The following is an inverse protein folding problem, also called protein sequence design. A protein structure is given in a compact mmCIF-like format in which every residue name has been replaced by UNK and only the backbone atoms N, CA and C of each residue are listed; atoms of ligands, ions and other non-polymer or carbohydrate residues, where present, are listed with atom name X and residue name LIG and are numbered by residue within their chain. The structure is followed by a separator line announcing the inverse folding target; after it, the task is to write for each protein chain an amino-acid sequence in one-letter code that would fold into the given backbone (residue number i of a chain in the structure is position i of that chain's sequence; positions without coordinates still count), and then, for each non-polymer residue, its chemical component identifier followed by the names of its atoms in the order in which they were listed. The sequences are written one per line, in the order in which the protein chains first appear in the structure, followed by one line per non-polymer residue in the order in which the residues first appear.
data_IF_127956827906
#
_entry.id   IF_127956827906
#
_cell.length_a   1.000
_cell.length_b   1.000
_cell.length_c   1.000
_cell.angle_alpha   90.00
_cell.angle_beta   90.00
_cell.angle_gamma   90.00
#
_symmetry.space_group_name_H-M   'P 1'
#
loop_
_entity.id
_entity.type
_entity.pdbx_description
1 polymer ?
#
# COMPACT_ATOMS: atom_id res chain seq x y z
N UNK A 1 4.85 -13.59 -1.59
CA UNK A 1 3.58 -14.00 -1.16
C UNK A 1 2.48 -12.85 -2.08
N UNK A 2 3.12 -11.60 -2.00
CA UNK A 2 2.41 -9.98 -2.55
C UNK A 2 2.54 -10.23 -4.01
N UNK A 3 3.39 -10.70 -4.71
CA UNK A 3 3.89 -10.87 -6.25
C UNK A 3 2.61 -11.41 -6.98
N UNK A 4 2.51 -12.84 -5.98
CA UNK A 4 1.70 -13.70 -6.72
C UNK A 4 0.31 -13.07 -6.40
N UNK A 5 -0.20 -12.85 -5.44
CA UNK A 5 -1.58 -12.47 -5.19
C UNK A 5 -1.80 -11.14 -6.00
N UNK A 6 -0.87 -10.32 -6.19
CA UNK A 6 -1.18 -9.17 -7.29
C UNK A 6 -1.31 -9.43 -8.86
N UNK A 7 -0.96 -11.16 -8.91
CA UNK A 7 -0.98 -11.89 -10.36
C UNK A 7 0.58 -11.18 -11.50
N UNK A 8 1.46 -10.92 -10.45
CA UNK A 8 2.65 -10.05 -11.14
C UNK A 8 3.77 -11.68 -11.56
N UNK A 9 3.72 -13.02 -10.97
CA UNK A 9 3.80 -14.04 -10.90
C UNK A 9 2.91 -15.14 -10.93
N UNK A 10 2.70 -16.19 -11.41
CA UNK A 10 2.14 -17.56 -11.13
C UNK A 10 2.43 -18.21 -9.83
N UNK A 11 1.36 -19.06 -9.21
CA UNK A 11 2.04 -19.60 -8.60
C UNK A 11 2.30 -21.01 -8.53
N UNK A 12 3.14 -21.62 -8.09
CA UNK A 12 4.06 -22.65 -8.50
C UNK A 12 3.39 -23.69 -8.58
N UNK A 13 2.03 -23.84 -7.69
CA UNK A 13 1.32 -24.85 -7.49
C UNK A 13 -0.59 -24.22 -6.93
N UNK A 14 -1.45 -24.46 -6.76
CA UNK A 14 -2.74 -24.48 -6.35
C UNK A 14 -2.91 -23.21 -7.59
N UNK A 15 -4.15 -22.42 -6.95
CA UNK A 15 -4.76 -21.37 -7.66
C UNK A 15 -4.74 -19.85 -6.61
N UNK A 16 -5.26 -18.89 -7.49
CA UNK A 16 -5.47 -18.05 -6.71
C UNK A 16 -6.86 -17.39 -7.74
N UNK A 17 -7.69 -17.10 -6.36
CA UNK A 17 -9.06 -16.83 -6.30
C UNK A 17 -9.41 -15.33 -6.33
N UNK A 18 -10.25 -14.46 -6.61
CA UNK A 18 -10.71 -13.62 -6.80
C UNK A 18 -12.08 -13.74 -6.37
N UNK A 19 -12.88 -13.26 -5.28
CA UNK A 19 -14.07 -14.17 -5.15
C UNK A 19 -14.36 -15.47 -5.42
N UNK A 20 -15.03 -15.70 -6.30
CA UNK A 20 -15.48 -16.96 -7.35
C UNK A 20 -14.56 -17.05 -8.47
N UNK A 21 -13.96 -16.17 -8.86
CA UNK A 21 -13.47 -16.53 -10.29
C UNK A 21 -11.80 -16.68 -10.02
N UNK A 22 -11.58 -17.58 -10.60
CA UNK A 22 -9.87 -18.39 -10.67
C UNK A 22 -8.72 -16.86 -11.44
N UNK A 23 -7.84 -16.85 -11.01
CA UNK A 23 -6.94 -15.65 -11.59
C UNK A 23 -6.84 -15.50 -12.97
N UNK A 24 -6.99 -17.42 -13.51
CA UNK A 24 -6.23 -17.18 -14.77
C UNK A 24 -7.20 -17.16 -15.94
N UNK A 25 -8.46 -17.38 -14.75
CA UNK A 25 -9.97 -17.20 -15.90
C UNK A 25 -10.05 -15.41 -16.78
N UNK A 26 -9.47 -14.46 -15.55
CA UNK A 26 -9.75 -13.03 -15.67
C UNK A 26 -8.98 -12.63 -16.33
N UNK A 27 -9.15 -11.51 -17.27
CA UNK A 27 -8.30 -10.80 -18.11
C UNK A 27 -7.49 -9.60 -17.44
N UNK A 28 -6.16 -10.03 -17.91
CA UNK A 28 -4.66 -9.46 -17.26
C UNK A 28 -5.27 -8.18 -17.05
N UNK A 29 -5.65 -7.50 -17.88
CA UNK A 29 -5.81 -5.85 -17.99
C UNK A 29 -6.94 -5.43 -16.79
N UNK A 30 -7.81 -6.31 -16.78
CA UNK A 30 -9.18 -5.96 -16.09
C UNK A 30 -8.84 -6.35 -14.95
N UNK A 31 -7.91 -7.40 -14.37
CA UNK A 31 -7.96 -7.61 -13.29
C UNK A 31 -6.87 -6.63 -12.56
N UNK A 32 -5.70 -6.16 -13.50
CA UNK A 32 -5.09 -5.31 -13.00
C UNK A 32 -5.59 -3.76 -12.76
N UNK A 33 -6.84 -3.64 -13.45
CA UNK A 33 -7.47 -2.20 -12.72
C UNK A 33 -8.36 -2.17 -11.66
N UNK A 34 -8.10 -3.40 -11.29
CA UNK A 34 -9.37 -3.94 -10.04
C UNK A 34 -8.09 -3.20 -8.81
N UNK A 35 -6.80 -3.67 -9.23
CA UNK A 35 -5.60 -3.89 -8.11
C UNK A 35 -5.09 -2.57 -7.85
N UNK A 36 -4.77 -2.05 -6.84
CA UNK A 36 -3.73 -0.77 -6.28
C UNK A 36 -2.51 -1.75 -5.57
N UNK A 37 -1.50 -1.14 -6.10
CA UNK A 37 -0.32 -1.91 -4.96
C UNK A 37 0.53 -0.31 -5.08
N UNK A 38 1.11 -0.21 -3.18
CA UNK A 38 2.42 0.07 -3.21
C UNK A 38 3.00 -0.62 -2.60
N UNK A 39 4.26 -0.81 -3.33
CA UNK A 39 5.53 -1.67 -2.88
C UNK A 39 6.51 -0.90 -2.16
N UNK A 40 7.17 -1.45 -1.52
CA UNK A 40 8.37 -1.31 -0.45
C UNK A 40 9.46 -0.24 -1.16
N UNK A 41 9.67 -1.00 -2.68
CA UNK A 41 10.75 0.36 -3.04
C UNK A 41 10.10 1.07 -3.92
N UNK A 42 9.92 2.51 -3.66
CA UNK A 42 8.97 3.47 -4.34
C UNK A 42 9.71 3.89 -5.30
N UNK A 43 9.57 3.36 -6.85
CA UNK A 43 10.34 3.94 -7.84
C UNK A 43 9.09 5.13 -8.67
N UNK A 44 9.31 6.56 -8.63
CA UNK A 44 9.20 7.65 -9.57
C UNK A 44 9.73 7.94 -10.61
N UNK A 45 9.22 7.82 -11.85
CA UNK A 45 9.39 8.36 -13.01
C UNK A 45 10.02 9.70 -13.11
N UNK A 46 10.94 9.85 -14.18
CA UNK A 46 11.52 11.50 -14.39
C UNK A 46 9.89 11.73 -15.27
N UNK A 47 8.83 12.14 -15.11
CA UNK A 47 8.04 12.90 -15.60
C UNK A 47 7.00 13.73 -14.46
N UNK A 48 5.87 14.17 -15.31
CA UNK A 48 5.49 15.12 -13.97
C UNK A 48 4.69 14.27 -13.08
N UNK A 49 4.57 14.85 -11.65
CA UNK A 49 3.70 14.32 -10.66
C UNK A 49 2.27 13.60 -11.18
N UNK A 50 1.71 14.13 -12.56
CA UNK A 50 0.64 14.01 -12.71
C UNK A 50 0.73 12.83 -13.52
N UNK A 51 1.74 12.53 -14.15
CA UNK A 51 2.11 11.23 -15.14
C UNK A 51 2.88 10.34 -14.11
N UNK A 52 3.48 10.31 -12.72
CA UNK A 52 3.17 9.22 -11.88
C UNK A 52 2.30 8.83 -11.36
N UNK A 53 1.37 9.95 -11.18
CA UNK A 53 -0.06 9.60 -10.45
C UNK A 53 -0.43 8.64 -11.53
N UNK A 54 -1.03 9.29 -12.72
CA UNK A 54 -1.27 8.61 -13.88
C UNK A 54 -0.32 7.81 -14.47
N UNK A 55 -0.47 6.48 -14.66
CA UNK A 55 0.89 5.83 -15.02
C UNK A 55 0.56 5.42 -16.37
N UNK A 56 -1.07 5.93 -17.46
CA UNK A 56 -1.43 4.94 -18.62
C UNK A 56 -1.76 6.00 -19.18
N UNK A 57 -2.07 6.43 -20.44
CA UNK A 57 -2.24 7.11 -21.34
C UNK A 57 -4.14 7.67 -21.59
N UNK A 58 -4.67 7.03 -20.23
CA UNK A 58 -6.05 7.47 -19.80
C UNK A 58 -5.86 8.53 -19.49
N UNK A 59 -6.81 9.61 -20.63
CA UNK A 59 -7.59 10.73 -20.03
C UNK A 59 -8.21 10.16 -18.64
N UNK A 60 -7.36 10.90 -17.32
CA UNK A 60 -8.40 10.92 -16.02
C UNK A 60 -8.32 12.24 -15.76
N UNK A 61 -10.09 12.69 -15.25
CA UNK A 61 -10.56 14.35 -15.33
C UNK A 61 -9.48 14.58 -13.70
N UNK A 62 -9.59 16.04 -14.05
CA UNK A 62 -8.45 16.41 -12.65
C UNK A 62 -8.98 16.42 -11.73
N UNK A 63 -10.29 16.25 -11.32
CA UNK A 63 -11.18 16.06 -10.09
C UNK A 63 -10.81 14.54 -9.66
N UNK A 64 -10.59 13.68 -10.51
CA UNK A 64 -9.90 12.42 -9.65
C UNK A 64 -8.53 12.53 -9.58
N UNK A 65 -8.25 12.94 -9.98
CA UNK A 65 -6.47 13.42 -10.11
C UNK A 65 -6.42 13.94 -8.66
N UNK A 66 -7.25 15.44 -8.39
CA UNK A 66 -7.23 16.08 -7.06
C UNK A 66 -7.83 14.70 -5.95
N UNK A 67 -8.59 14.25 -6.44
CA UNK A 67 -9.24 13.46 -5.18
C UNK A 67 -8.44 12.07 -4.24
N UNK A 68 -7.90 11.89 -5.66
CA UNK A 68 -6.42 10.33 -5.77
C UNK A 68 -5.39 11.28 -4.53
N UNK A 69 -4.69 12.34 -5.12
CA UNK A 69 -3.89 13.14 -4.34
C UNK A 69 -4.52 13.66 -2.68
N UNK A 70 -5.86 13.72 -2.39
CA UNK A 70 -6.37 14.72 -1.29
C UNK A 70 -6.55 12.39 -0.35
N UNK A 71 -6.98 11.81 -0.76
CA UNK A 71 -6.85 10.88 -0.43
C UNK A 71 -5.63 9.74 0.01
N UNK A 72 -4.45 10.14 -0.20
CA UNK A 72 -2.84 10.02 -0.35
C UNK A 72 -2.21 10.85 0.85
N UNK A 73 -3.05 12.19 1.24
CA UNK A 73 -2.84 13.39 1.92
C UNK A 73 -1.12 13.60 1.64
N UNK A 74 -1.46 14.32 -0.01
CA UNK A 74 -0.31 14.75 -0.98
C UNK A 74 -0.72 15.86 -1.43
N UNK A 75 -1.70 15.92 -1.79
CA UNK A 75 -2.42 17.20 -2.42
C UNK A 75 -1.82 18.56 -1.68
N UNK A 76 -1.79 19.14 -0.74
CA UNK A 76 -1.25 20.55 -0.12
C UNK A 76 0.32 20.58 -0.15
N UNK A 77 0.85 19.50 -0.38
CA UNK A 77 2.12 19.42 -0.70
C UNK A 77 2.80 19.71 -2.03
N UNK A 78 1.70 19.22 -3.12
CA UNK A 78 1.51 19.57 -4.55
C UNK A 78 1.28 20.55 -4.77
N UNK A 79 -0.07 21.41 -4.11
CA UNK A 79 -0.53 22.62 -4.38
C UNK A 79 0.82 23.89 -4.34
N UNK A 80 1.70 23.43 -3.18
CA UNK A 80 2.78 24.17 -2.42
C UNK A 80 3.90 24.00 -3.48
N UNK A 81 3.90 23.66 -4.69
CA UNK A 81 4.57 23.28 -5.31
C UNK A 81 4.74 24.12 -6.93
N UNK A 82 5.96 25.28 -7.32
CA UNK A 82 5.34 26.16 -8.37
C UNK A 82 4.65 25.59 -9.37
N UNK A 83 5.06 24.80 -9.74
CA UNK A 83 4.28 23.66 -11.32
C UNK A 83 3.19 22.82 -10.57
N UNK A 84 2.51 22.69 -9.34
CA UNK A 84 1.43 21.75 -9.20
C UNK A 84 1.99 20.21 -9.78
N UNK A 85 0.69 19.85 -10.21
CA UNK A 85 1.15 18.09 -10.85
C UNK A 85 1.72 18.37 -11.73
N UNK A 86 2.06 19.46 -12.60
CA UNK A 86 2.69 19.86 -13.78
C UNK A 86 4.53 19.78 -13.24
N UNK A 87 5.16 19.36 -11.55
CA UNK A 87 6.46 19.74 -11.04
C UNK A 87 6.61 18.22 -11.73
N UNK A 88 7.93 18.30 -12.45
CA UNK A 88 8.97 17.50 -13.25
C UNK A 88 9.37 16.73 -12.17
N UNK A 89 9.48 15.58 -11.58
CA UNK A 89 10.16 14.01 -10.70
C UNK A 89 11.41 14.21 -10.77
N UNK A 90 12.53 14.67 -11.09
CA UNK A 90 13.76 14.44 -11.13
C UNK A 90 14.25 12.95 -10.69
N UNK A 91 15.11 12.16 -11.45
CA UNK A 91 15.72 11.31 -11.79
C UNK A 91 15.56 10.32 -10.25
N UNK A 92 15.19 8.91 -10.06
CA UNK A 92 14.92 8.64 -8.48
C UNK A 92 14.00 9.67 -7.63
N UNK A 93 13.17 10.36 -8.18
CA UNK A 93 12.40 11.73 -7.44
C UNK A 93 13.39 12.39 -6.42
N UNK A 94 14.60 12.55 -6.52
CA UNK A 94 15.22 13.60 -5.62
C UNK A 94 15.35 14.50 -4.92
N UNK A 95 14.01 15.36 -5.70
CA UNK A 95 13.52 16.86 -5.09
C UNK A 95 12.63 16.65 -4.31
N UNK A 96 12.13 15.05 -4.11
CA UNK A 96 10.62 14.78 -3.53
C UNK A 96 11.40 14.48 -2.18
N UNK A 97 11.10 14.39 -0.85
CA UNK A 97 10.94 14.02 0.59
C UNK A 97 10.51 12.63 0.36
N UNK A 98 10.72 11.62 1.16
CA UNK A 98 10.68 9.94 1.32
C UNK A 98 9.20 10.26 1.43
N UNK A 99 8.34 10.67 2.43
CA UNK A 99 6.97 10.62 2.92
C UNK A 99 6.49 11.16 1.28
N UNK A 100 7.00 12.53 0.62
CA UNK A 100 6.28 12.63 -0.69
C UNK A 100 6.26 11.56 -1.38
N UNK A 101 7.18 11.03 -1.78
CA UNK A 101 7.25 9.73 -2.88
C UNK A 101 6.17 8.48 -2.57
N UNK A 102 6.32 8.59 -1.33
CA UNK A 102 5.31 7.46 -0.86
C UNK A 102 4.08 7.89 -0.95
N UNK A 103 3.43 9.33 -0.88
CA UNK A 103 2.10 9.77 -0.52
C UNK A 103 1.59 9.42 -2.30
N UNK A 104 2.56 9.36 -2.92
CA UNK A 104 2.19 10.06 -4.90
C UNK A 104 2.17 8.48 -5.15
N UNK A 105 3.20 7.78 -4.40
CA UNK A 105 2.58 6.09 -5.04
C UNK A 105 1.65 5.61 -4.30
N UNK A 106 0.93 5.96 -2.95
CA UNK A 106 -0.50 5.75 -2.87
C UNK A 106 -1.54 6.53 -3.76
N UNK A 107 -1.34 7.42 -4.23
CA UNK A 107 -2.18 8.12 -5.04
C UNK A 107 -2.35 8.13 -6.31
N UNK A 108 -1.19 7.08 -6.88
CA UNK A 108 -0.99 6.02 -8.06
C UNK A 108 -1.74 4.66 -7.91
N UNK A 109 -2.05 4.50 -6.22
CA UNK A 109 -2.91 2.96 -6.52
C UNK A 109 -4.15 3.21 -5.96
N UNK A 110 -4.67 4.67 -5.45
CA UNK A 110 -5.80 5.14 -5.48
C UNK A 110 -7.32 5.69 -7.07
N UNK A 111 -5.83 5.72 -7.48
CA UNK A 111 -6.64 6.86 -8.67
C UNK A 111 -7.49 5.68 -9.63
N UNK A 112 -7.43 4.44 -10.02
CA UNK A 112 -8.35 3.90 -10.13
C UNK A 112 -9.67 3.47 -9.22
N UNK A 113 -9.76 3.69 -8.54
CA UNK A 113 -10.86 3.23 -7.23
C UNK A 113 -10.75 1.77 -7.02
N UNK A 114 -9.53 1.45 -7.00
CA UNK A 114 -9.23 -0.09 -7.37
C UNK A 114 -10.19 -0.95 -6.08
N UNK A 115 -10.62 -2.03 -6.32
CA UNK A 115 -11.69 -3.27 -5.56
C UNK A 115 -10.82 -3.63 -4.22
N UNK A 116 -9.61 -3.77 -4.34
CA UNK A 116 -8.16 -4.07 -3.49
C UNK A 116 -7.09 -3.82 -3.64
N UNK A 117 -6.24 -3.23 -2.38
CA UNK A 117 -5.06 -2.84 -2.67
C UNK A 117 -4.19 -3.61 -1.67
N UNK A 118 -2.91 -3.97 -2.14
CA UNK A 118 -1.80 -4.29 -1.18
C UNK A 118 -0.87 -3.34 -0.79
N UNK A 119 -0.35 -2.87 0.38
CA UNK A 119 0.85 -2.31 0.97
C UNK A 119 1.52 -3.26 1.11
N UNK A 120 2.47 -3.46 0.84
CA UNK A 120 3.73 -3.89 1.29
C UNK A 120 5.13 -3.03 1.32
N UNK A 121 4.85 -3.31 2.82
CA UNK A 121 5.53 -2.25 4.21
C UNK A 121 5.70 -0.73 3.81
N UNK A 122 4.74 -0.21 2.80
CA UNK A 122 4.40 0.73 2.35
C UNK A 122 3.98 2.31 2.81
N UNK A 123 3.89 2.38 4.47
CA UNK A 123 3.94 2.85 5.25
C UNK A 123 5.27 3.36 6.00
N UNK A 124 6.53 2.83 5.97
CA UNK A 124 7.87 2.66 6.41
C UNK A 124 8.02 3.99 6.82
N UNK A 125 7.81 4.84 6.02
CA UNK A 125 8.85 6.25 5.88
C UNK A 125 7.70 7.27 6.22
N UNK A 126 6.23 6.73 6.25
CA UNK A 126 5.35 7.83 7.12
C UNK A 126 5.98 8.12 8.47
N UNK A 127 5.21 9.37 9.11
CA UNK A 127 5.17 9.96 10.29
C UNK A 127 3.63 9.63 10.52
N UNK A 128 3.73 8.85 11.67
CA UNK A 128 2.58 8.82 12.23
C UNK A 128 1.06 9.53 12.25
N UNK A 129 1.24 11.13 11.73
CA UNK A 129 0.25 12.02 11.54
C UNK A 129 -0.04 11.36 10.18
N UNK A 130 0.10 11.13 9.01
CA UNK A 130 0.41 11.06 7.54
C UNK A 130 -0.07 9.22 7.59
N UNK A 131 0.46 8.76 8.09
CA UNK A 131 -0.30 7.00 8.23
C UNK A 131 -1.25 7.39 8.68
N UNK A 132 -2.05 7.92 9.65
CA UNK A 132 -3.01 7.84 10.38
C UNK A 132 -4.24 8.68 9.44
N UNK A 133 -3.82 9.64 9.01
CA UNK A 133 -4.83 10.30 7.94
C UNK A 133 -5.28 9.44 7.05
N UNK A 134 -3.91 8.67 6.51
CA UNK A 134 -4.19 7.94 5.17
C UNK A 134 -5.30 6.53 5.80
N UNK A 135 -4.86 6.19 7.14
CA UNK A 135 -5.67 5.06 7.30
C UNK A 135 -7.14 5.25 7.17
N UNK A 136 -7.28 6.17 8.13
CA UNK A 136 -8.87 6.86 8.29
C UNK A 136 -9.55 7.46 6.44
N UNK A 137 -8.78 8.15 5.83
CA UNK A 137 -9.50 7.56 4.28
C UNK A 137 -9.41 6.37 3.87
N UNK A 138 -8.57 5.54 4.23
CA UNK A 138 -8.65 3.88 3.86
C UNK A 138 -9.50 3.36 4.04
N UNK A 139 -9.93 3.33 4.95
CA UNK A 139 -10.91 2.61 5.92
C UNK A 139 -12.84 3.26 5.23
N UNK A 140 -12.69 4.54 4.50
CA UNK A 140 -13.87 4.85 4.23
C UNK A 140 -14.18 4.17 2.53
N UNK A 141 -13.18 3.86 2.45
CA UNK A 141 -13.38 3.29 0.55
C UNK A 141 -13.58 2.03 1.09
N UNK A 142 -14.48 1.35 0.58
CA UNK A 142 -15.04 -0.02 0.33
C UNK A 142 -13.91 -1.27 -0.42
N UNK A 143 -13.14 -1.15 -0.13
CA UNK A 143 -12.34 -2.14 -1.01
C UNK A 143 -11.13 -3.15 0.24
N UNK A 144 -10.96 -4.09 -0.74
CA UNK A 144 -10.28 -5.44 0.05
C UNK A 144 -8.79 -5.23 0.45
N UNK A 145 -8.21 -4.75 1.51
CA UNK A 145 -6.91 -4.09 2.28
C UNK A 145 -6.21 -5.25 2.42
N UNK A 146 -4.41 -5.36 2.16
CA UNK A 146 -3.56 -6.27 2.66
C UNK A 146 -3.00 -5.41 2.54
N UNK A 147 -2.22 -5.78 3.89
CA UNK A 147 -1.18 -5.09 4.37
C UNK A 147 -0.18 -5.88 5.13
N UNK A 148 1.26 -5.80 4.52
CA UNK A 148 2.52 -6.32 4.92
C UNK A 148 3.20 -5.60 5.16
N UNK A 149 3.14 -5.98 7.00
CA UNK A 149 4.18 -5.20 7.65
C UNK A 149 4.85 -5.80 8.65
N UNK A 150 5.97 -4.88 8.88
CA UNK A 150 6.15 -5.27 10.69
C UNK A 150 6.51 -4.15 11.68
N UNK A 151 5.13 -3.16 11.54
CA UNK A 151 4.77 -2.14 12.64
C UNK A 151 3.35 -2.93 13.15
N UNK A 152 3.40 -2.60 14.43
CA UNK A 152 2.30 -3.40 14.69
C UNK A 152 1.26 -2.70 14.82
N UNK A 153 0.99 -1.28 14.94
CA UNK A 153 0.09 -0.19 14.57
C UNK A 153 -0.48 -0.43 13.13
N UNK A 154 -0.15 -1.25 12.09
CA UNK A 154 -0.79 -1.54 10.88
C UNK A 154 -1.54 -3.04 10.85
N UNK A 155 -0.87 -3.61 12.03
CA UNK A 155 -0.99 -5.32 12.56
C UNK A 155 -2.22 -5.16 12.99
N UNK A 156 -2.33 -4.64 14.46
CA UNK A 156 -3.31 -5.05 15.29
C UNK A 156 -5.04 -4.84 14.82
N UNK A 157 -5.36 -3.76 14.31
CA UNK A 157 -6.41 -3.35 13.52
C UNK A 157 -7.25 -4.35 12.33
N UNK A 158 -6.18 -5.17 12.35
CA UNK A 158 -6.24 -5.93 10.92
C UNK A 158 -7.51 -6.63 11.03
N UNK A 159 -8.72 -7.02 10.37
CA UNK A 159 -9.92 -7.78 10.38
C UNK A 159 -9.06 -9.49 10.66
N UNK A 160 -8.16 -9.62 9.86
CA UNK A 160 -7.53 -10.90 9.77
C UNK A 160 -6.14 -10.94 9.72
N UNK A 161 -5.21 -11.65 10.40
CA UNK A 161 -3.75 -11.66 10.41
C UNK A 161 -3.53 -12.71 9.44
N UNK A 162 -2.56 -12.94 9.05
CA UNK A 162 -2.03 -14.30 8.31
C UNK A 162 -0.52 -14.27 9.35
N UNK A 163 -0.06 -14.92 9.77
CA UNK A 163 1.59 -15.31 10.42
C UNK A 163 1.88 -16.46 9.51
N UNK A 164 3.31 -15.83 9.24
CA UNK A 164 4.29 -17.02 8.07
C UNK A 164 5.07 -17.36 8.95
N UNK A 165 5.78 -18.26 9.05
CA UNK A 165 7.06 -19.19 9.35
C UNK A 165 6.95 -19.70 8.27
N UNK A 166 8.44 -19.33 7.89
CA UNK A 166 9.58 -20.04 7.13
C UNK A 166 8.40 -20.74 5.81
N UNK A 167 8.11 -19.61 5.29
CA UNK A 167 7.11 -19.86 3.85
C UNK A 167 6.30 -20.85 4.23
N UNK A 168 5.61 -21.15 5.37
CA UNK A 168 4.26 -21.60 5.83
C UNK A 168 3.36 -20.40 6.57
N UNK A 169 1.91 -21.26 6.35
CA UNK A 169 0.95 -20.13 7.15
C UNK A 169 0.78 -20.98 8.95
N UNK A 170 1.60 -20.24 9.76
CA UNK A 170 1.57 -20.80 11.40
C UNK A 170 0.49 -20.46 12.01
N UNK A 171 -0.25 -19.69 11.37
CA UNK A 171 -1.18 -19.36 12.50
C UNK A 171 -2.46 -18.08 11.39
N UNK A 172 -3.34 -18.17 11.77
CA UNK A 172 -4.45 -16.98 10.84
C UNK A 172 -5.47 -16.30 12.31
N UNK A 173 -6.18 -15.42 12.37
CA UNK A 173 -7.20 -15.10 13.43
C UNK A 173 -6.42 -13.32 13.28
N UNK A 174 -7.94 -13.02 14.32
CA UNK A 174 -8.01 -11.43 14.67
C UNK A 174 -6.46 -11.31 15.69
N UNK A 175 -5.97 -9.96 16.00
CA UNK A 175 -4.85 -9.47 16.96
C UNK A 175 -5.30 -10.82 18.62
N UNK A 176 -5.89 -10.58 19.23
CA UNK A 176 -6.85 -11.00 20.38
C UNK A 176 -6.30 -12.45 20.36
N UNK A 177 -7.05 -13.30 19.67
CA UNK A 177 -6.88 -14.63 19.65
C UNK A 177 -6.10 -14.63 18.68
N UNK A 178 -4.53 -14.46 18.34
CA UNK A 178 -3.03 -14.46 18.24
C UNK A 178 -2.24 -14.16 19.53
N UNK A 179 -2.48 -13.50 20.01
CA UNK A 179 -1.69 -13.12 20.72
C UNK A 179 -1.86 -14.35 22.08
N UNK A 180 -3.37 -14.83 22.04
CA UNK A 180 -3.74 -16.29 22.72
C UNK A 180 -2.90 -17.43 22.87
N UNK A 181 -3.15 -17.31 21.56
CA UNK A 181 -2.58 -18.61 20.89
C UNK A 181 -1.83 -18.92 20.35
N UNK A 182 -1.02 -17.68 19.63
CA UNK A 182 0.53 -18.22 18.78
C UNK A 182 1.43 -17.15 19.34
N UNK A 183 2.55 -18.42 20.46
CA UNK A 183 3.83 -17.71 20.53
C UNK A 183 4.71 -17.35 20.16
N UNK A 184 4.77 -17.35 18.78
CA UNK A 184 5.80 -16.65 17.48
C UNK A 184 5.24 -15.51 17.30
N UNK A 185 3.50 -15.26 17.50
CA UNK A 185 3.21 -13.96 17.50
C UNK A 185 3.17 -13.00 18.19
N UNK A 186 2.81 -14.00 19.48
CA UNK A 186 3.39 -12.88 21.00
C UNK A 186 4.26 -12.38 21.33
N UNK A 187 5.69 -13.15 21.09
CA UNK A 187 6.75 -12.67 20.90
C UNK A 187 7.37 -11.88 20.01
N UNK A 188 6.82 -11.64 19.37
CA UNK A 188 7.32 -11.01 18.00
C UNK A 188 6.26 -9.17 18.26
N UNK A 189 5.44 -9.68 18.28
CA UNK A 189 4.35 -8.49 19.47
C UNK A 189 4.98 -7.86 20.22
N UNK A 190 5.60 -8.85 21.44
CA UNK A 190 5.90 -8.05 22.85
C UNK A 190 7.87 -7.09 22.42
N UNK A 191 8.38 -8.12 21.75
CA UNK A 191 9.83 -7.36 21.40
C UNK A 191 9.51 -5.73 20.72
N UNK A 192 8.33 -5.94 19.55
CA UNK A 192 7.86 -4.19 19.49
C UNK A 192 7.12 -3.67 20.00
N UNK A 193 6.62 -4.07 21.00
CA UNK A 193 5.80 -2.88 21.96
C UNK A 193 7.21 -2.47 23.00
N UNK A 194 8.20 -3.17 23.62
CA UNK A 194 9.29 -2.98 24.38
C UNK A 194 10.37 -2.33 23.61
N UNK A 195 10.47 -2.34 22.12
CA UNK A 195 11.21 -1.28 21.32
C UNK A 195 11.27 0.11 20.83
N UNK A 196 11.53 0.62 22.38
CA UNK A 196 11.46 2.00 21.70
C UNK A 196 12.05 2.76 20.90
N UNK A 197 11.18 2.49 20.08
CA UNK A 197 11.89 3.98 18.57
C UNK A 197 13.51 4.29 18.60
N UNK A 198 14.29 3.35 18.37
CA UNK A 198 15.50 4.42 18.08
C UNK A 198 15.64 5.54 17.08
N UNK A 199 15.30 6.56 17.93
CA UNK A 199 15.34 8.24 16.58
C UNK A 199 16.77 8.03 16.52
N UNK A 200 17.32 7.79 15.56
CA UNK A 200 18.47 8.00 14.73
C UNK A 200 18.47 9.42 14.93
N UNK A 201 19.13 10.72 15.69
CA UNK A 201 19.28 11.70 15.47
C UNK A 201 20.97 11.56 14.42
#
# INVERSE_FOLDING_TARGET
MAKIIVGLYPPTSGNVYFDEYDSFDIETKYLKSLIGIVPQEITLFNKTIRENIILHDVEVPEEELERAAIKANVYDDIMNMPMKFNTLVSESGTNLSGGQKQRIAIARALINNPKFIVFDEATSSLDYKNEKQIDEYLKEIQCTRIIISHKLTSIKDADKIVVLKNGEIDAYGDHEYLIRNNEFYRNYFNLLEYSPSRHYS
#
